data_IF_248043903902
#
_entry.id   IF_248043903902
#
_cell.length_a   1.000
_cell.length_b   1.000
_cell.length_c   1.000
_cell.angle_alpha   90.00
_cell.angle_beta   90.00
_cell.angle_gamma   90.00
#
_symmetry.space_group_name_H-M   'P 1'
#
loop_
_entity.id
_entity.type
_entity.pdbx_description
1 polymer ?
#
# COMPACT_ATOMS: atom_id res chain seq x y z
N UNK A 1 -13.74 10.32 0.98
CA UNK A 1 -12.69 10.27 0.03
C UNK A 1 -11.39 10.35 1.29
N UNK A 2 -10.35 9.49 0.84
CA UNK A 2 -8.74 9.82 1.55
C UNK A 2 -8.71 10.72 1.71
N UNK A 3 -8.06 11.15 2.46
CA UNK A 3 -7.34 12.25 2.47
C UNK A 3 -5.84 12.67 1.99
N UNK A 4 -5.21 11.54 1.73
CA UNK A 4 -4.01 11.21 0.89
C UNK A 4 -3.97 9.54 0.24
N UNK A 5 -3.98 9.76 -1.32
CA UNK A 5 -3.19 8.31 -1.55
C UNK A 5 -1.61 8.38 -2.18
N UNK A 6 -1.16 7.40 -1.77
CA UNK A 6 0.17 7.58 -2.03
C UNK A 6 0.60 6.23 -2.90
N UNK A 7 1.61 6.10 -3.81
CA UNK A 7 1.58 5.41 -4.93
C UNK A 7 3.33 5.06 -5.20
N UNK A 8 3.64 4.40 -4.03
CA UNK A 8 5.48 3.95 -4.43
C UNK A 8 5.73 3.50 -5.29
N UNK A 9 6.80 3.43 -5.75
CA UNK A 9 7.36 2.53 -6.88
C UNK A 9 8.24 1.20 -6.38
N UNK A 10 8.55 1.20 -5.14
CA UNK A 10 9.57 -0.31 -4.68
C UNK A 10 9.57 0.10 -3.08
N UNK A 11 9.83 -0.85 -2.95
CA UNK A 11 10.10 -1.31 -1.47
C UNK A 11 10.61 -0.48 -0.34
N UNK A 12 11.48 0.34 -0.62
CA UNK A 12 12.46 1.36 0.06
C UNK A 12 11.47 1.99 0.36
N UNK A 13 10.68 2.85 -0.63
CA UNK A 13 9.76 4.01 -1.02
C UNK A 13 8.38 3.59 0.44
N UNK A 14 7.83 2.24 0.17
CA UNK A 14 6.80 1.42 0.79
C UNK A 14 7.37 1.38 2.70
N UNK A 15 8.43 1.33 2.52
CA UNK A 15 9.39 1.05 3.81
C UNK A 15 9.62 2.46 4.78
N UNK A 16 10.09 3.19 3.75
CA UNK A 16 10.14 5.20 4.07
C UNK A 16 8.84 5.96 4.46
N UNK A 17 7.72 5.16 3.60
CA UNK A 17 6.50 6.02 4.16
C UNK A 17 5.94 5.13 5.19
N UNK A 18 5.90 3.98 5.64
CA UNK A 18 5.97 3.36 6.81
C UNK A 18 6.12 3.52 8.21
N UNK A 19 7.70 3.91 7.97
CA UNK A 19 8.85 4.39 9.13
C UNK A 19 7.66 5.67 9.30
N UNK A 20 7.36 6.73 8.55
CA UNK A 20 6.85 7.78 8.88
C UNK A 20 5.19 8.08 9.56
N UNK A 21 4.85 6.96 9.19
CA UNK A 21 3.58 6.96 9.26
C UNK A 21 3.67 6.52 10.71
N UNK A 22 4.03 5.30 11.43
CA UNK A 22 4.59 4.59 12.18
C UNK A 22 4.95 5.74 13.95
N UNK A 23 6.04 6.86 13.35
CA UNK A 23 6.60 7.70 13.97
C UNK A 23 5.68 8.70 14.09
N UNK A 24 4.82 9.13 13.33
CA UNK A 24 3.94 10.07 13.44
C UNK A 24 2.17 9.64 13.66
N UNK A 25 2.20 8.69 14.54
CA UNK A 25 0.58 7.49 14.42
C UNK A 25 -0.51 8.39 13.39
N UNK A 26 -0.27 8.12 12.23
CA UNK A 26 -0.62 8.01 11.17
C UNK A 26 -1.19 6.37 10.74
N UNK A 27 -2.82 6.25 10.44
CA UNK A 27 -3.19 5.41 10.11
C UNK A 27 -2.99 5.06 8.45
N UNK A 28 -2.80 3.88 8.21
CA UNK A 28 -2.46 3.50 6.73
C UNK A 28 -3.15 2.61 6.10
N UNK A 29 -3.80 2.42 5.24
CA UNK A 29 -4.59 1.23 4.40
C UNK A 29 -3.93 0.91 3.33
N UNK A 30 -3.78 -0.30 3.41
CA UNK A 30 -2.64 -1.04 1.81
C UNK A 30 -4.36 -1.50 0.92
N UNK A 31 -4.05 -0.84 -0.22
CA UNK A 31 -4.60 -0.97 -1.11
C UNK A 31 -4.22 -1.48 -2.45
N UNK A 32 -4.54 -2.63 -2.98
CA UNK A 32 -3.96 -3.33 -4.33
C UNK A 32 -5.14 -3.35 -5.41
N UNK A 33 -5.44 -4.36 -5.65
CA UNK A 33 -6.64 -4.30 -6.78
C UNK A 33 -8.14 -3.45 -6.43
N UNK A 34 -8.09 -2.91 -4.70
CA UNK A 34 -9.48 -2.69 -4.17
C UNK A 34 -10.80 -3.49 -5.22
N UNK A 35 -10.60 -4.52 -5.54
CA UNK A 35 -12.13 -5.72 -5.60
C UNK A 35 -12.42 -6.40 -4.47
N UNK A 36 -11.81 -6.47 -3.01
CA UNK A 36 -12.22 -6.68 -2.31
C UNK A 36 -14.20 -6.11 -1.48
N UNK A 37 -15.06 -7.09 -1.10
CA UNK A 37 -16.34 -6.78 -0.84
C UNK A 37 -16.72 -6.71 0.40
N UNK A 38 -15.71 -6.95 1.77
CA UNK A 38 -15.91 -6.55 3.02
C UNK A 38 -15.95 -5.23 3.12
N UNK A 39 -15.00 -4.53 2.78
CA UNK A 39 -14.72 -3.03 3.16
C UNK A 39 -13.31 -3.06 3.48
N UNK A 40 -12.42 -4.17 3.57
CA UNK A 40 -10.91 -3.65 4.28
C UNK A 40 -10.40 -3.26 3.65
N UNK A 41 -10.78 -2.98 1.99
CA UNK A 41 -9.41 -2.08 1.59
C UNK A 41 -9.70 -0.70 1.27
N UNK A 42 -11.19 -0.10 2.20
CA UNK A 42 -11.41 1.02 2.11
C UNK A 42 -11.52 1.92 3.15
N UNK A 43 -10.56 3.37 3.21
CA UNK A 43 -10.50 3.57 4.47
C UNK A 43 -11.97 4.05 5.08
N UNK A 44 -12.01 4.03 6.61
CA UNK A 44 -13.28 4.46 7.46
C UNK A 44 -13.15 5.63 7.98
N UNK A 45 -12.07 6.12 7.99
CA UNK A 45 -12.21 7.77 8.31
C UNK A 45 -11.09 8.89 7.91
N UNK A 46 -9.69 9.06 8.03
CA UNK A 46 -8.52 9.81 7.22
C UNK A 46 -7.40 9.25 7.23
N UNK A 47 -7.38 7.68 7.05
CA UNK A 47 -6.17 6.73 6.78
C UNK A 47 -5.92 7.24 5.69
N UNK A 48 -4.36 7.22 5.03
CA UNK A 48 -3.54 6.98 4.27
C UNK A 48 -3.71 5.85 3.75
N UNK A 49 -4.28 6.17 2.38
CA UNK A 49 -4.37 5.01 0.81
C UNK A 49 -3.11 4.88 0.91
N UNK A 50 -2.17 3.55 1.20
CA UNK A 50 -1.11 2.86 0.55
C UNK A 50 -1.18 2.05 -0.79
N UNK A 51 -1.23 2.76 -1.84
CA UNK A 51 -1.71 1.62 -3.09
C UNK A 51 -0.15 1.59 -3.77
N UNK A 52 -0.46 0.08 -3.58
CA UNK A 52 0.99 -1.02 -4.34
C UNK A 52 0.84 -1.19 -6.18
N UNK A 53 -0.31 -0.79 -6.59
CA UNK A 53 -0.31 -0.64 -7.99
C UNK A 53 0.58 -0.52 -8.67
N UNK A 54 1.70 0.65 -8.56
CA UNK A 54 2.62 0.70 -9.23
C UNK A 54 3.74 -0.38 -9.07
N UNK A 55 4.10 -1.08 -8.27
CA UNK A 55 4.78 -2.18 -7.62
C UNK A 55 4.03 -3.40 -8.51
N UNK A 56 4.52 -3.46 -9.68
CA UNK A 56 4.11 -4.55 -10.65
C UNK A 56 4.99 -5.09 -11.40
N UNK A 57 6.62 -5.35 -11.36
CA UNK A 57 7.55 -5.63 -12.11
C UNK A 57 7.20 -7.08 -11.81
N UNK A 58 8.32 -7.83 -12.97
CA UNK A 58 7.80 -9.43 -13.00
C UNK A 58 8.68 -9.62 -12.13
N UNK A 59 8.76 -10.53 -11.01
CA UNK A 59 9.35 -11.66 -10.39
C UNK A 59 9.95 -12.66 -11.51
N UNK A 60 11.40 -13.25 -10.86
CA UNK A 60 11.64 -14.60 -11.65
C UNK A 60 11.41 -15.66 -10.76
N UNK A 61 10.78 -16.69 -11.72
CA UNK A 61 10.44 -17.99 -11.66
C UNK A 61 11.20 -18.78 -11.85
N UNK A 62 12.18 -19.74 -10.49
CA UNK A 62 12.87 -20.65 -10.86
C UNK A 62 11.81 -22.07 -10.67
N UNK A 63 12.11 -22.85 -12.13
CA UNK A 63 11.52 -23.55 -12.34
C UNK A 63 11.97 -24.94 -11.91
N UNK A 64 12.96 -25.09 -11.48
CA UNK A 64 13.71 -26.46 -11.34
C UNK A 64 13.90 -26.62 -9.73
N UNK A 65 13.66 -25.88 -8.56
CA UNK A 65 14.00 -25.77 -7.21
C UNK A 65 12.91 -26.92 -6.43
#
# INVERSE_FOLDING_TARGET
>A
DPACVLLPSSTEEVSAILAHCARRRIAVVPQAGNTGLVGGSVPLYDEVVLSVKSINKHFEFDEIS
#
